data_IF_964074628629
#
_entry.id   IF_964074628629
#
_cell.length_a   1.000
_cell.length_b   1.000
_cell.length_c   1.000
_cell.angle_alpha   90.00
_cell.angle_beta   90.00
_cell.angle_gamma   90.00
#
_symmetry.space_group_name_H-M   'P 1'
#
loop_
_entity.id
_entity.type
_entity.pdbx_description
1 polymer ?
#
# COMPACT_ATOMS: atom_id res chain seq x y z
N UNK A 1 -21.54 -20.79 -29.46
CA UNK A 1 -20.41 -20.71 -30.53
C UNK A 1 -19.07 -20.09 -29.59
N UNK A 2 -18.14 -21.10 -29.23
CA UNK A 2 -17.19 -20.15 -28.64
C UNK A 2 -16.09 -18.55 -28.66
N UNK A 3 -16.77 -18.46 -27.51
CA UNK A 3 -16.07 -17.20 -26.80
C UNK A 3 -14.75 -17.85 -26.35
N UNK A 4 -13.78 -18.15 -26.80
CA UNK A 4 -12.45 -18.78 -26.86
C UNK A 4 -11.71 -16.68 -26.84
N UNK A 5 -11.89 -16.24 -26.09
CA UNK A 5 -11.34 -15.06 -25.73
C UNK A 5 -10.12 -15.38 -25.72
N UNK A 6 -9.25 -15.42 -26.68
CA UNK A 6 -7.61 -16.23 -26.55
C UNK A 6 -7.53 -14.18 -25.91
N UNK A 7 -7.19 -14.49 -24.68
CA UNK A 7 -6.30 -13.63 -23.94
C UNK A 7 -4.77 -13.54 -24.93
N UNK A 8 -4.86 -13.12 -25.81
CA UNK A 8 -3.61 -12.79 -26.44
C UNK A 8 -2.69 -12.03 -25.85
N UNK A 9 -1.30 -12.37 -25.98
CA UNK A 9 -0.55 -11.49 -25.07
C UNK A 9 -0.65 -10.06 -25.54
N UNK A 10 -1.33 -9.41 -26.46
CA UNK A 10 -2.12 -8.22 -26.67
C UNK A 10 -2.75 -7.86 -25.56
N UNK A 11 -3.94 -8.80 -24.94
CA UNK A 11 -4.70 -8.37 -24.06
C UNK A 11 -4.33 -8.19 -22.43
N UNK A 12 -3.04 -9.35 -22.41
CA UNK A 12 -2.70 -9.74 -21.11
C UNK A 12 -1.83 -8.18 -20.86
N UNK A 13 -0.75 -7.91 -22.15
CA UNK A 13 -0.12 -6.93 -21.69
C UNK A 13 -0.91 -4.81 -21.47
N UNK A 14 -1.94 -5.22 -22.39
CA UNK A 14 -3.17 -3.89 -22.27
C UNK A 14 -3.66 -4.30 -20.77
N UNK A 15 -4.05 -5.50 -20.41
CA UNK A 15 -5.06 -4.96 -19.04
C UNK A 15 -4.23 -4.96 -18.06
N UNK A 16 -2.80 -5.41 -18.36
CA UNK A 16 -1.82 -5.02 -17.36
C UNK A 16 -1.53 -3.06 -16.81
N UNK A 17 -1.16 -3.11 -18.07
CA UNK A 17 -1.54 -1.62 -18.12
C UNK A 17 -2.67 -0.85 -17.59
N UNK A 18 -3.73 -1.40 -17.64
CA UNK A 18 -5.02 -0.88 -17.45
C UNK A 18 -5.06 -1.07 -15.79
N UNK A 19 -4.33 -2.31 -15.02
CA UNK A 19 -4.22 -2.18 -13.91
C UNK A 19 -3.30 -1.35 -13.26
N UNK A 20 -1.85 -0.88 -14.15
CA UNK A 20 -1.05 -0.30 -13.30
C UNK A 20 -1.54 1.44 -13.63
N UNK A 21 -2.05 1.76 -14.71
CA UNK A 21 -2.76 3.44 -14.54
C UNK A 21 -3.40 3.37 -13.65
N UNK A 22 -4.55 2.74 -13.08
CA UNK A 22 -5.64 2.23 -12.20
C UNK A 22 -4.86 2.46 -10.85
N UNK A 23 -3.99 1.95 -10.51
CA UNK A 23 -3.23 1.68 -9.43
C UNK A 23 -2.67 3.36 -9.59
N UNK A 24 -1.70 3.55 -10.30
CA UNK A 24 -1.13 4.93 -10.08
C UNK A 24 -1.97 6.27 -9.96
N UNK A 25 -3.19 6.19 -10.92
CA UNK A 25 -4.27 7.05 -10.32
C UNK A 25 -4.71 6.85 -8.71
N UNK A 26 -4.87 5.75 -8.22
CA UNK A 26 -5.11 5.64 -6.83
C UNK A 26 -4.48 6.51 -6.09
N UNK A 27 -2.59 6.02 -6.35
CA UNK A 27 -1.65 6.05 -4.92
C UNK A 27 -1.15 7.47 -5.60
N UNK A 28 -1.78 8.61 -6.60
CA UNK A 28 -1.72 9.81 -6.54
C UNK A 28 -3.31 10.55 -5.75
N UNK A 29 -3.71 9.66 -5.77
CA UNK A 29 -5.20 10.32 -5.03
C UNK A 29 -4.77 10.16 -3.31
N UNK A 30 -4.35 9.33 -2.89
CA UNK A 30 -4.07 8.72 -1.52
C UNK A 30 -3.27 9.96 -1.01
N UNK A 31 -1.89 10.06 -1.70
CA UNK A 31 -0.94 11.13 -1.56
C UNK A 31 -1.75 12.32 -1.02
N UNK A 32 -2.36 12.72 -2.40
CA UNK A 32 -2.87 13.75 -2.41
C UNK A 32 -3.85 14.08 -1.44
N UNK A 33 -5.24 13.00 -0.86
CA UNK A 33 -6.18 12.89 -0.36
C UNK A 33 -5.72 12.97 1.54
N UNK A 34 -5.39 11.66 1.51
CA UNK A 34 -5.09 10.86 2.88
C UNK A 34 -4.29 11.31 3.26
N UNK A 35 -4.30 12.03 4.45
CA UNK A 35 -3.23 12.46 5.48
C UNK A 35 -1.78 11.62 6.13
N UNK A 36 -3.23 10.38 7.10
CA UNK A 36 -2.64 8.97 7.26
C UNK A 36 -1.78 8.30 6.56
N UNK A 37 -1.94 8.54 5.44
CA UNK A 37 -0.93 7.80 4.40
C UNK A 37 0.53 8.47 4.26
N UNK A 38 0.42 9.64 4.37
CA UNK A 38 1.70 10.24 4.11
C UNK A 38 2.04 10.07 5.45
N UNK A 39 1.56 10.42 6.75
CA UNK A 39 1.74 10.04 8.10
C UNK A 39 2.91 8.89 8.52
N UNK A 40 2.29 7.48 7.62
CA UNK A 40 2.65 6.03 8.10
C UNK A 40 3.82 6.25 7.34
N UNK A 41 4.57 6.77 5.76
CA UNK A 41 5.47 6.92 4.76
C UNK A 41 6.50 7.54 5.39
N UNK A 42 6.28 8.99 6.42
CA UNK A 42 6.56 9.74 6.84
C UNK A 42 7.51 9.29 7.87
N UNK A 43 7.25 8.02 8.89
CA UNK A 43 7.35 7.59 9.67
C UNK A 43 8.40 6.65 9.29
N UNK A 44 8.06 5.56 8.18
CA UNK A 44 8.77 4.37 7.93
C UNK A 44 10.47 5.08 7.16
N UNK A 45 9.96 6.34 6.63
CA UNK A 45 11.46 6.72 5.58
C UNK A 45 12.37 7.34 7.31
N UNK A 46 11.71 7.71 8.02
CA UNK A 46 12.74 8.18 9.20
C UNK A 46 13.43 7.00 9.79
N UNK A 47 12.85 6.16 9.58
CA UNK A 47 13.44 4.69 10.61
C UNK A 47 14.70 3.88 9.63
N UNK A 48 15.19 3.48 10.05
CA UNK A 48 16.81 3.48 9.75
C UNK A 48 17.05 1.63 8.82
N UNK A 49 16.11 1.09 9.15
CA UNK A 49 15.87 -0.43 9.05
C UNK A 49 14.47 -0.11 8.13
N UNK A 50 13.30 1.19 7.63
CA UNK A 50 12.24 1.07 7.18
C UNK A 50 11.33 0.66 7.52
N UNK A 51 11.52 -0.19 8.89
CA UNK A 51 10.28 -0.89 8.95
C UNK A 51 9.39 -0.71 10.64
N UNK A 52 8.43 -0.67 10.94
CA UNK A 52 7.90 -0.40 12.05
C UNK A 52 6.68 -1.20 12.41
N UNK A 53 6.45 -1.40 13.83
CA UNK A 53 5.54 -2.31 14.09
C UNK A 53 3.71 -1.44 13.75
N UNK A 54 2.68 -2.64 13.33
CA UNK A 54 1.34 -1.92 13.21
C UNK A 54 0.68 -1.23 14.70
N UNK A 55 1.39 -1.90 15.74
CA UNK A 55 1.25 -1.58 17.20
C UNK A 55 1.06 0.20 17.09
N UNK A 56 2.59 0.33 17.11
CA UNK A 56 2.92 1.67 16.80
C UNK A 56 2.42 2.76 16.70
N UNK A 57 1.40 2.29 15.23
CA UNK A 57 0.52 3.36 14.80
C UNK A 57 -0.74 3.18 15.24
N UNK A 58 -1.30 2.12 16.11
CA UNK A 58 -2.83 1.66 16.83
C UNK A 58 -2.41 2.57 17.79
N UNK A 59 -1.69 2.64 18.83
CA UNK A 59 -1.09 3.76 20.01
C UNK A 59 -1.45 4.85 19.68
N UNK A 60 -1.02 5.77 18.29
CA UNK A 60 -1.28 6.77 17.78
C UNK A 60 -2.65 6.83 17.75
N UNK A 61 -3.69 6.09 16.89
CA UNK A 61 -4.73 6.04 16.59
C UNK A 61 -5.90 6.32 17.94
N UNK A 62 -5.32 5.17 18.58
CA UNK A 62 -5.93 5.19 20.00
C UNK A 62 -6.21 6.30 20.95
N UNK A 63 -5.32 7.26 20.54
CA UNK A 63 -5.64 8.87 21.17
C UNK A 63 -6.46 9.08 21.07
N UNK A 64 -7.34 8.82 19.83
CA UNK A 64 -8.78 9.65 19.24
C UNK A 64 -9.78 8.79 19.02
N UNK A 65 -9.67 7.12 18.96
CA UNK A 65 -10.44 6.12 18.26
C UNK A 65 -10.47 5.20 19.52
N UNK A 66 -11.69 4.28 19.78
CA UNK A 66 -11.43 3.16 20.35
C UNK A 66 -10.71 2.49 19.36
N UNK A 67 -10.02 1.08 20.23
CA UNK A 67 -9.02 0.24 20.05
C UNK A 67 -9.51 -0.37 18.44
N UNK A 68 -11.10 -1.23 18.87
CA UNK A 68 -11.69 -1.63 17.32
C UNK A 68 -11.72 -0.42 16.31
N UNK A 69 -12.04 0.72 16.57
CA UNK A 69 -11.93 1.76 15.35
C UNK A 69 -11.07 1.86 14.56
N UNK A 70 -9.66 2.06 15.62
CA UNK A 70 -8.34 2.05 15.30
C UNK A 70 -7.38 0.83 14.15
N UNK A 71 -7.87 -0.30 14.67
CA UNK A 71 -7.66 -1.43 13.81
C UNK A 71 -7.95 -1.28 12.86
N UNK A 72 -9.35 -1.28 12.72
CA UNK A 72 -9.98 -1.37 11.47
C UNK A 72 -10.07 -0.19 10.49
N UNK A 73 -9.06 1.45 10.99
CA UNK A 73 -9.00 2.15 10.32
C UNK A 73 -7.80 2.31 9.83
N UNK A 74 -6.77 1.44 10.51
CA UNK A 74 -5.28 1.18 10.09
C UNK A 74 -5.35 -0.22 8.97
N UNK A 75 -5.88 -0.71 9.13
CA UNK A 75 -6.29 -2.20 8.31
C UNK A 75 -6.45 -1.57 6.65
N UNK A 76 -7.90 -0.72 6.89
CA UNK A 76 -8.45 0.28 5.27
C UNK A 76 -6.93 0.88 5.37
N UNK A 77 -5.64 1.54 5.89
CA UNK A 77 -4.99 2.44 5.49
C UNK A 77 -3.77 1.05 4.86
N UNK A 78 -3.70 -0.03 5.64
CA UNK A 78 -2.99 -1.17 4.87
C UNK A 78 -2.49 -1.20 3.87
N UNK A 79 -4.69 -1.59 3.75
CA UNK A 79 -5.19 -2.41 2.48
C UNK A 79 -4.93 -0.99 0.94
N UNK A 80 -5.24 0.02 1.19
CA UNK A 80 -4.66 1.04 0.73
C UNK A 80 -3.60 1.26 -0.23
N UNK A 81 -2.66 1.26 1.18
CA UNK A 81 -0.96 1.49 0.57
C UNK A 81 -0.38 0.36 -0.15
N UNK A 82 -0.93 -0.89 0.32
CA UNK A 82 -0.34 -2.15 -0.46
C UNK A 82 -0.65 -1.92 -1.60
N UNK A 83 -2.21 -1.70 -1.95
CA UNK A 83 -2.44 -1.48 -3.20
C UNK A 83 -2.36 -0.30 -4.80
N UNK A 84 -1.63 0.61 -3.47
CA UNK A 84 -1.05 1.67 -4.04
C UNK A 84 0.28 1.57 -4.45
N UNK A 85 0.81 0.59 -3.65
CA UNK A 85 2.46 0.03 -3.78
C UNK A 85 3.54 1.26 -2.98
N UNK A 86 2.44 1.77 -1.90
CA UNK A 86 3.21 2.84 -1.26
C UNK A 86 4.23 2.29 -0.15
N UNK A 87 3.60 1.47 0.46
CA UNK A 87 4.62 0.18 1.70
C UNK A 87 3.50 -0.99 1.44
N UNK A 88 4.28 -1.91 2.30
CA UNK A 88 4.03 -3.73 2.24
C UNK A 88 4.00 -3.54 3.39
N UNK A 89 3.43 -5.14 4.34
CA UNK A 89 3.32 -5.34 5.12
C UNK A 89 3.37 -6.82 5.30
N UNK A 90 3.89 -7.06 6.50
CA UNK A 90 4.42 -8.28 6.81
C UNK A 90 3.40 -8.82 8.34
N UNK A 91 2.52 -10.11 7.59
CA UNK A 91 1.40 -10.30 8.66
C UNK A 91 2.54 -11.38 9.74
N UNK A 92 3.62 -12.21 9.71
CA UNK A 92 4.15 -12.97 10.42
C UNK A 92 4.99 -11.82 11.59
N UNK A 93 4.78 -10.85 11.51
CA UNK A 93 5.86 -9.77 12.19
C UNK A 93 4.91 -8.61 12.81
N UNK A 94 3.93 -8.85 12.18
CA UNK A 94 2.95 -7.52 12.29
C UNK A 94 3.57 -6.24 11.53
N UNK A 95 4.42 -5.76 10.41
CA UNK A 95 5.19 -4.71 10.47
C UNK A 95 5.03 -4.43 9.29
N UNK A 96 4.75 -2.95 9.20
CA UNK A 96 5.00 -2.14 7.69
C UNK A 96 6.16 -1.55 7.13
N UNK A 97 6.80 -1.75 5.70
CA UNK A 97 7.31 -1.64 5.58
C UNK A 97 7.91 -0.94 4.32
N UNK A 98 8.99 -0.45 3.61
CA UNK A 98 9.39 0.19 2.93
C UNK A 98 10.04 -0.72 1.76
N UNK A 99 9.94 -1.35 0.97
CA UNK A 99 10.22 -2.18 -0.27
C UNK A 99 12.24 -1.10 -0.49
N UNK A 100 12.75 -1.98 0.06
CA UNK A 100 14.35 -1.34 -0.88
C UNK A 100 13.96 -0.79 -2.47
N UNK A 101 13.92 0.40 -2.80
CA UNK A 101 14.21 0.17 -4.56
C UNK A 101 14.88 -0.58 -5.04
N UNK A 102 14.49 -1.79 -5.91
CA UNK A 102 15.72 -2.41 -6.33
C UNK A 102 16.20 -1.55 -7.55
N UNK A 103 17.80 -0.81 -7.34
CA UNK A 103 17.99 -0.22 -7.72
C UNK A 103 18.81 -1.18 -9.28
N UNK A 104 17.85 -1.10 -10.30
CA UNK A 104 17.62 -1.47 -11.74
C UNK A 104 18.95 -0.79 -12.46
N UNK A 105 19.73 -1.68 -12.23
CA UNK A 105 21.23 -1.90 -12.84
C UNK A 105 21.19 -2.30 -14.16
N UNK A 106 20.80 -1.35 -15.15
CA UNK A 106 20.90 -1.60 -16.41
C UNK A 106 21.09 0.07 -17.29
#
# INVERSE_FOLDING_TARGET
KQGDIELTEDGKVFSEADVLTKKEIFRKNLLRNVFLIRQILRVLKSKANKRISKEFFLDILERKLSHEEAEKELDILIDWGRYAELFSFDDETDELFLEEEEVANS
#
